data_IF_209997044898
#
_entry.id   IF_209997044898
#
_cell.length_a   1.000
_cell.length_b   1.000
_cell.length_c   1.000
_cell.angle_alpha   90.00
_cell.angle_beta   90.00
_cell.angle_gamma   90.00
#
_symmetry.space_group_name_H-M   'P 1'
#
loop_
_entity.id
_entity.type
_entity.pdbx_description
1 polymer ?
#
# COMPACT_ATOMS: atom_id res chain seq x y z
N UNK A 1 -35.00 49.79 -14.80
CA UNK A 1 -34.54 48.73 -15.56
C UNK A 1 -34.73 47.34 -15.04
N UNK A 2 -35.61 46.40 -14.63
CA UNK A 2 -35.39 45.63 -14.08
C UNK A 2 -35.00 44.11 -15.28
N UNK A 3 -33.32 43.82 -15.27
CA UNK A 3 -33.25 42.70 -15.88
C UNK A 3 -32.93 41.20 -15.25
N UNK A 4 -34.25 40.59 -15.34
CA UNK A 4 -34.45 39.46 -15.34
C UNK A 4 -33.55 38.68 -15.79
N UNK A 5 -32.62 38.12 -15.77
CA UNK A 5 -32.01 36.83 -16.17
C UNK A 5 -32.31 35.93 -16.06
N UNK A 6 -33.53 35.12 -16.53
CA UNK A 6 -33.75 33.83 -16.06
C UNK A 6 -32.37 32.62 -16.65
N UNK A 7 -32.00 32.31 -15.06
CA UNK A 7 -31.01 30.92 -15.11
C UNK A 7 -32.05 29.98 -15.67
N UNK A 8 -32.00 29.23 -17.12
CA UNK A 8 -31.87 27.96 -16.72
C UNK A 8 -31.14 27.14 -16.35
N UNK A 9 -31.51 26.69 -14.93
CA UNK A 9 -31.19 25.89 -14.33
C UNK A 9 -31.21 24.45 -15.37
N UNK A 10 -30.19 24.05 -16.21
CA UNK A 10 -30.19 22.58 -16.73
C UNK A 10 -30.29 21.64 -15.90
N UNK A 11 -31.63 21.00 -15.19
CA UNK A 11 -31.86 19.65 -14.71
C UNK A 11 -30.96 18.72 -14.69
N UNK A 12 -29.90 18.81 -14.39
CA UNK A 12 -28.89 17.37 -14.79
C UNK A 12 -29.63 16.20 -14.21
N UNK A 13 -29.91 15.52 -15.61
CA UNK A 13 -30.56 14.39 -15.88
C UNK A 13 -29.72 13.18 -14.74
N UNK A 14 -30.84 12.91 -14.00
CA UNK A 14 -30.41 12.09 -12.34
C UNK A 14 -29.50 10.93 -13.01
N UNK A 15 -30.11 10.28 -13.84
CA UNK A 15 -29.06 9.24 -14.71
C UNK A 15 -27.04 9.11 -14.94
N UNK A 16 -27.34 11.17 -15.38
CA UNK A 16 -26.17 11.08 -15.63
C UNK A 16 -25.21 11.31 -13.69
N UNK A 17 -25.58 11.59 -13.55
CA UNK A 17 -25.35 11.86 -11.90
C UNK A 17 -25.52 10.78 -11.37
N UNK A 18 -26.21 9.95 -11.29
CA UNK A 18 -26.05 8.49 -10.62
C UNK A 18 -24.60 7.73 -11.02
N UNK A 19 -24.56 7.74 -12.85
CA UNK A 19 -23.76 7.45 -13.59
C UNK A 19 -21.95 7.98 -12.97
N UNK A 20 -22.02 8.93 -12.99
CA UNK A 20 -20.87 9.95 -12.59
C UNK A 20 -20.30 9.45 -11.07
N UNK A 21 -21.13 9.32 -9.93
CA UNK A 21 -20.59 8.86 -8.62
C UNK A 21 -20.53 8.05 -8.96
N UNK A 22 -21.14 6.56 -9.46
CA UNK A 22 -20.48 4.97 -9.54
C UNK A 22 -19.35 5.54 -10.17
N UNK A 23 -18.48 5.82 -11.29
CA UNK A 23 -18.06 6.07 -11.85
C UNK A 23 -16.50 6.64 -10.80
N UNK A 24 -16.74 7.43 -9.68
CA UNK A 24 -15.79 7.90 -8.95
C UNK A 24 -15.83 6.91 -8.17
N UNK A 25 -16.67 6.53 -7.42
CA UNK A 25 -16.81 5.41 -6.16
C UNK A 25 -16.07 4.37 -6.50
N UNK A 26 -16.21 3.09 -7.79
CA UNK A 26 -15.12 2.67 -7.93
C UNK A 26 -14.27 2.66 -8.27
N UNK A 27 -13.61 4.22 -8.79
CA UNK A 27 -12.46 4.27 -8.78
C UNK A 27 -11.55 4.56 -7.54
N UNK A 28 -12.41 5.50 -6.66
CA UNK A 28 -12.27 5.55 -5.20
C UNK A 28 -11.35 4.34 -4.75
N UNK A 29 -12.34 3.24 -4.83
CA UNK A 29 -12.47 1.76 -3.90
C UNK A 29 -11.29 1.15 -4.78
N UNK A 30 -11.30 1.32 -5.99
CA UNK A 30 -9.72 0.86 -6.57
C UNK A 30 -8.31 1.50 -6.53
N UNK A 31 -8.70 2.62 -6.13
CA UNK A 31 -7.07 3.45 -6.08
C UNK A 31 -7.25 3.05 -4.72
N UNK A 32 -7.77 3.17 -3.35
CA UNK A 32 -7.35 2.56 -1.94
C UNK A 32 -7.53 1.22 -2.05
N UNK A 33 -7.33 0.45 -2.71
CA UNK A 33 -7.13 -1.24 -2.83
C UNK A 33 -5.47 -1.07 -3.40
N UNK A 34 -5.73 -0.66 -4.55
CA UNK A 34 -4.07 -0.50 -4.94
C UNK A 34 -2.97 -0.04 -3.95
N UNK A 35 -3.60 0.93 -3.30
CA UNK A 35 -2.45 1.48 -2.41
C UNK A 35 -2.11 0.51 -1.02
N UNK A 36 -3.37 -0.12 -0.46
CA UNK A 36 -3.37 -0.87 0.24
C UNK A 36 -2.54 -2.28 -0.26
N UNK A 37 -2.77 -2.53 -1.29
CA UNK A 37 -1.75 -3.80 -1.67
C UNK A 37 -0.35 -3.45 -1.85
N UNK A 38 0.05 -2.36 -2.44
CA UNK A 38 1.38 -1.81 -2.15
C UNK A 38 2.03 -1.90 -1.19
N UNK A 39 1.21 -1.33 0.10
CA UNK A 39 1.81 -1.68 1.30
C UNK A 39 2.34 -2.40 1.88
N UNK A 40 1.39 -3.55 1.65
CA UNK A 40 1.57 -4.85 1.80
C UNK A 40 2.36 -5.82 0.99
N UNK A 41 2.48 -5.27 -0.33
CA UNK A 41 3.51 -6.19 -1.04
C UNK A 41 4.94 -5.75 -0.70
N UNK A 42 5.19 -4.34 0.02
CA UNK A 42 6.66 -3.65 0.77
C UNK A 42 6.66 -4.36 1.61
N UNK A 43 5.72 -4.33 2.71
CA UNK A 43 5.75 -5.37 3.59
C UNK A 43 6.66 -6.76 3.44
N UNK A 44 5.69 -7.44 2.87
CA UNK A 44 6.20 -8.83 2.34
C UNK A 44 7.56 -9.00 1.74
N UNK A 45 8.07 -7.71 0.90
CA UNK A 45 9.23 -8.04 0.79
C UNK A 45 10.45 -7.33 1.45
N UNK A 46 9.94 -7.02 2.21
CA UNK A 46 11.12 -6.47 3.54
C UNK A 46 11.11 -7.68 4.18
N UNK A 47 10.03 -8.47 4.42
CA UNK A 47 10.17 -9.70 5.22
C UNK A 47 10.87 -10.62 4.21
N UNK A 48 10.64 -10.86 3.52
CA UNK A 48 12.02 -11.61 2.62
C UNK A 48 12.94 -11.04 2.64
N UNK A 49 13.52 -10.48 2.32
CA UNK A 49 14.92 -9.73 2.71
C UNK A 49 15.46 -9.81 3.66
N UNK A 50 14.78 -9.72 5.06
CA UNK A 50 14.95 -10.08 6.34
C UNK A 50 15.35 -11.80 6.74
N UNK A 51 14.00 -12.60 5.82
CA UNK A 51 14.70 -13.76 6.30
C UNK A 51 15.72 -14.34 5.19
N UNK A 52 15.76 -13.70 4.05
CA UNK A 52 16.93 -14.43 3.45
C UNK A 52 18.32 -13.67 4.23
N UNK A 53 18.36 -12.85 4.84
CA UNK A 53 19.38 -12.20 5.40
C UNK A 53 19.48 -13.37 6.99
N UNK A 54 18.66 -13.68 7.58
CA UNK A 54 18.17 -14.31 8.52
C UNK A 54 18.93 -16.09 8.12
N UNK A 55 18.61 -16.78 7.63
CA UNK A 55 19.35 -17.79 7.11
C UNK A 55 19.95 -17.70 5.87
N UNK A 56 21.07 -16.90 5.76
CA UNK A 56 21.70 -16.82 4.81
C UNK A 56 23.31 -17.56 5.05
N UNK A 57 23.26 -17.58 6.18
CA UNK A 57 24.28 -19.09 6.81
C UNK A 57 23.98 -20.14 5.92
N UNK A 58 22.67 -20.50 5.75
CA UNK A 58 22.08 -22.02 5.12
C UNK A 58 22.00 -21.74 3.45
N UNK A 59 21.72 -20.50 2.99
CA UNK A 59 21.91 -20.42 1.69
C UNK A 59 23.38 -19.96 1.18
N UNK A 60 24.33 -20.20 1.71
CA UNK A 60 25.62 -19.96 1.69
C UNK A 60 26.00 -18.53 0.97
N UNK A 61 25.39 -17.60 1.43
CA UNK A 61 25.60 -16.48 0.95
C UNK A 61 26.57 -15.64 1.49
N UNK A 62 27.35 -15.91 1.02
CA UNK A 62 29.06 -14.77 1.56
C UNK A 62 29.15 -13.74 2.62
N UNK A 63 27.90 -13.39 2.32
CA UNK A 63 27.08 -11.69 3.94
C UNK A 63 28.40 -11.75 4.73
N UNK A 64 28.95 -12.75 5.15
CA UNK A 64 29.82 -12.85 6.27
C UNK A 64 30.82 -12.39 6.00
N UNK A 65 31.49 -12.53 4.61
CA UNK A 65 32.66 -12.54 4.16
C UNK A 65 32.42 -10.76 4.19
N UNK A 66 31.68 -10.07 4.33
CA UNK A 66 32.16 -8.35 4.26
C UNK A 66 31.29 -7.65 5.28
N UNK A 67 30.02 -8.61 6.00
CA UNK A 67 30.20 -8.01 6.99
C UNK A 67 30.16 -8.89 8.46
N UNK A 68 29.93 -7.99 9.80
CA UNK A 68 29.95 -8.57 11.17
C UNK A 68 28.52 -9.51 11.29
N UNK A 69 28.71 -10.80 11.56
CA UNK A 69 27.67 -11.58 11.85
C UNK A 69 26.73 -11.17 12.83
N UNK A 70 27.18 -10.42 13.60
CA UNK A 70 26.34 -9.49 14.71
C UNK A 70 25.52 -8.59 13.67
N UNK A 71 25.80 -7.55 12.69
CA UNK A 71 25.26 -7.04 12.06
C UNK A 71 24.35 -7.12 11.11
N UNK A 72 24.66 -8.44 10.62
CA UNK A 72 23.60 -9.03 9.71
C UNK A 72 22.32 -9.93 10.66
N UNK A 73 22.59 -10.43 11.56
CA UNK A 73 21.58 -10.58 12.31
C UNK A 73 20.61 -9.69 12.84
N UNK A 74 21.36 -8.99 13.48
CA UNK A 74 20.70 -7.41 13.76
C UNK A 74 19.71 -6.95 12.98
N UNK A 75 20.22 -6.63 12.12
CA UNK A 75 19.73 -5.94 10.52
C UNK A 75 18.56 -6.98 9.97
N UNK A 76 18.44 -8.23 9.91
CA UNK A 76 17.74 -9.22 9.65
C UNK A 76 16.75 -9.56 10.17
N UNK A 77 17.31 -9.60 11.64
CA UNK A 77 15.95 -8.93 12.54
C UNK A 77 14.91 -7.83 12.92
N UNK A 78 15.66 -6.89 12.81
CA UNK A 78 14.93 -5.32 12.15
C UNK A 78 14.19 -5.34 11.05
N UNK A 79 14.43 -5.76 9.99
CA UNK A 79 13.69 -6.20 9.10
C UNK A 79 12.26 -7.06 9.09
N UNK A 80 12.54 -8.07 9.83
CA UNK A 80 11.52 -9.01 10.17
C UNK A 80 10.57 -8.48 11.54
N UNK A 81 11.06 -7.89 12.27
CA UNK A 81 10.19 -6.95 12.70
C UNK A 81 9.14 -5.99 12.21
N UNK A 82 10.15 -4.90 12.00
CA UNK A 82 9.56 -4.07 10.66
C UNK A 82 8.60 -4.63 9.63
N UNK A 83 9.18 -5.75 8.73
CA UNK A 83 8.42 -5.52 7.51
C UNK A 83 7.22 -6.64 8.26
N UNK A 84 7.18 -7.33 9.52
CA UNK A 84 6.09 -8.42 10.31
C UNK A 84 5.12 -7.36 10.54
N UNK A 85 5.54 -6.17 11.24
CA UNK A 85 4.63 -4.97 12.23
C UNK A 85 3.97 -4.39 10.86
N UNK A 86 4.47 -3.75 9.47
CA UNK A 86 3.88 -3.27 7.92
C UNK A 86 3.10 -4.49 7.22
N UNK A 87 3.48 -5.45 7.57
CA UNK A 87 2.76 -6.30 6.93
C UNK A 87 1.32 -6.78 7.95
N UNK A 88 1.33 -6.77 9.33
CA UNK A 88 0.48 -7.10 10.30
C UNK A 88 -0.46 -5.61 9.85
N UNK A 89 -0.42 -4.57 9.93
CA UNK A 89 -0.52 -3.68 9.52
C UNK A 89 -1.70 -3.92 8.20
N UNK A 90 -1.16 -4.21 7.18
CA UNK A 90 -1.76 -4.01 5.90
C UNK A 90 -3.04 -5.57 5.94
N UNK A 91 -2.85 -6.59 6.99
CA UNK A 91 -3.91 -6.95 6.64
C UNK A 91 -5.07 -7.06 7.36
N UNK A 92 -4.98 -6.26 8.78
CA UNK A 92 -5.25 -5.59 9.41
C UNK A 92 -5.96 -4.31 8.09
N UNK A 93 -7.16 -4.18 8.27
CA UNK A 93 -7.64 -3.46 7.36
C UNK A 93 -8.41 -2.65 8.26
N UNK A 94 -7.45 -1.43 8.35
CA UNK A 94 -7.63 -0.59 9.28
C UNK A 94 -8.63 0.22 8.53
N UNK A 95 -10.10 -0.35 8.81
CA UNK A 95 -11.54 0.00 7.82
C UNK A 95 -12.25 1.27 8.45
#
# INVERSE_FOLDING_TARGET
>A
MNTNKNYYIANPDPNKELMENDFRDRQQKNYNTMRQVYNITMGILILGIGLLMFFSDKVGLSLFEQFDQVLIYAFGGLCLLYGGFRLYRGIKKDD
#
